data_IF_777116616996
#
_entry.id   IF_777116616996
#
_cell.length_a   1.000
_cell.length_b   1.000
_cell.length_c   1.000
_cell.angle_alpha   90.00
_cell.angle_beta   90.00
_cell.angle_gamma   90.00
#
_symmetry.space_group_name_H-M   'P 1'
#
loop_
_entity.id
_entity.type
_entity.pdbx_description
1 polymer ?
#
# COMPACT_ATOMS: atom_id res chain seq x y z
N UNK A 1 -15.68 -5.93 52.81
CA UNK A 1 -17.20 -6.38 53.19
C UNK A 1 -18.17 -5.45 53.32
N UNK A 2 -19.89 -5.89 53.35
CA UNK A 2 -20.58 -6.35 52.52
C UNK A 2 -21.89 -4.66 51.94
N UNK A 3 -22.10 -4.86 50.93
CA UNK A 3 -23.35 -5.38 50.15
C UNK A 3 -24.64 -4.50 51.13
N UNK A 4 -25.74 -4.07 50.78
CA UNK A 4 -26.56 -4.33 49.46
C UNK A 4 -27.88 -3.67 49.12
N UNK A 5 -27.97 -3.84 48.40
CA UNK A 5 -30.07 -3.25 47.32
C UNK A 5 -30.87 -2.44 48.33
N UNK A 6 -31.74 -1.82 47.52
CA UNK A 6 -32.87 -2.22 47.14
C UNK A 6 -33.82 -1.18 46.20
N UNK A 7 -34.20 -1.29 45.50
CA UNK A 7 -35.42 -0.20 44.56
C UNK A 7 -36.58 0.34 44.79
N UNK A 8 -36.74 1.37 44.21
CA UNK A 8 -38.40 1.77 43.46
C UNK A 8 -39.01 3.09 43.43
N UNK A 9 -39.20 3.04 42.14
CA UNK A 9 -40.55 3.49 42.10
C UNK A 9 -40.84 4.95 42.23
N UNK A 10 -41.33 5.77 41.12
CA UNK A 10 -42.08 7.57 41.22
C UNK A 10 -42.04 8.05 39.90
N UNK A 11 -43.21 7.56 39.63
CA UNK A 11 -43.92 8.44 38.07
C UNK A 11 -44.31 9.56 38.31
N UNK A 12 -44.71 9.94 37.28
CA UNK A 12 -45.79 11.25 36.51
C UNK A 12 -45.07 12.53 36.39
N UNK A 13 -45.43 13.09 35.06
CA UNK A 13 -46.52 13.70 34.14
C UNK A 13 -46.15 15.16 34.59
N UNK A 14 -46.08 15.97 33.54
CA UNK A 14 -46.50 16.97 32.50
C UNK A 14 -46.13 17.81 31.34
N UNK A 15 -46.45 17.38 30.49
CA UNK A 15 -47.16 17.93 29.02
C UNK A 15 -47.24 19.18 29.59
N UNK A 16 -47.16 20.02 27.87
CA UNK A 16 -47.42 20.88 26.65
C UNK A 16 -46.61 20.87 25.81
N UNK A 17 -46.53 20.65 24.54
CA UNK A 17 -47.56 20.61 23.05
C UNK A 17 -47.70 22.05 22.86
N UNK A 18 -47.59 22.12 21.44
CA UNK A 18 -47.46 22.95 20.13
C UNK A 18 -46.94 22.61 19.07
N UNK A 19 -47.38 21.27 18.21
CA UNK A 19 -48.39 21.94 16.86
C UNK A 19 -48.12 22.87 16.33
N UNK A 20 -47.65 22.25 14.83
CA UNK A 20 -47.66 22.86 13.58
C UNK A 20 -47.76 21.97 12.47
N UNK A 21 -48.96 21.21 11.87
CA UNK A 21 -49.75 21.89 11.29
C UNK A 21 -49.52 21.54 9.26
N UNK A 22 -50.05 20.42 9.47
CA UNK A 22 -49.83 19.92 7.69
C UNK A 22 -51.24 21.14 6.97
N UNK A 23 -50.81 21.37 5.81
CA UNK A 23 -51.65 22.57 5.10
C UNK A 23 -51.27 21.51 3.63
N UNK A 24 -51.90 21.03 2.71
CA UNK A 24 -52.02 19.62 1.58
C UNK A 24 -52.71 21.08 0.24
N UNK A 25 -52.67 20.67 -0.88
CA UNK A 25 -53.15 21.87 -1.84
C UNK A 25 -52.90 22.82 -2.72
N UNK A 26 -52.22 22.98 -3.79
CA UNK A 26 -53.06 23.27 -4.63
C UNK A 26 -52.99 23.44 -6.21
N UNK A 27 -53.21 22.26 -7.23
CA UNK A 27 -52.82 22.68 -8.42
C UNK A 27 -53.01 24.14 -9.02
N UNK A 28 -51.91 24.66 -10.38
CA UNK A 28 -52.49 25.12 -11.10
C UNK A 28 -51.07 25.10 -12.39
N UNK A 29 -52.10 24.51 -13.62
CA UNK A 29 -51.44 24.60 -14.53
C UNK A 29 -51.37 26.43 -15.06
N UNK A 30 -50.06 26.45 -15.22
CA UNK A 30 -49.33 27.50 -16.79
C UNK A 30 -48.60 27.03 -17.38
N UNK A 31 -49.15 26.69 -18.55
CA UNK A 31 -48.48 26.33 -20.18
C UNK A 31 -48.63 27.42 -20.44
N UNK A 32 -47.37 28.24 -20.84
CA UNK A 32 -46.51 29.27 -21.49
C UNK A 32 -45.14 29.01 -22.05
N UNK A 33 -44.85 28.22 -22.52
CA UNK A 33 -44.85 28.15 -23.89
C UNK A 33 -43.91 29.51 -24.51
N UNK A 34 -42.57 29.47 -25.37
CA UNK A 34 -42.16 29.97 -26.10
C UNK A 34 -40.89 31.20 -25.64
N UNK A 35 -39.98 30.25 -25.54
CA UNK A 35 -38.51 30.86 -26.04
C UNK A 35 -37.86 29.59 -26.43
N UNK A 36 -37.89 29.66 -28.08
CA UNK A 36 -36.96 29.09 -28.45
C UNK A 36 -35.20 29.97 -28.13
N UNK A 37 -34.83 29.12 -27.46
CA UNK A 37 -32.92 29.08 -27.81
C UNK A 37 -32.60 27.97 -28.07
N UNK A 38 -32.41 27.52 -29.37
CA UNK A 38 -31.48 26.33 -29.94
C UNK A 38 -29.85 27.07 -29.84
N UNK A 39 -29.75 26.39 -28.20
CA UNK A 39 -28.65 25.74 -28.06
C UNK A 39 -27.69 24.70 -28.18
N UNK A 40 -27.02 24.41 -29.23
CA UNK A 40 -26.23 23.21 -29.59
C UNK A 40 -25.65 22.18 -28.01
N UNK A 41 -26.46 21.50 -27.48
CA UNK A 41 -25.74 20.76 -26.57
C UNK A 41 -24.14 20.28 -27.27
N UNK A 42 -23.21 20.79 -27.03
CA UNK A 42 -21.65 20.12 -27.69
C UNK A 42 -22.07 19.17 -26.67
N UNK A 43 -21.87 17.81 -27.82
CA UNK A 43 -21.43 16.74 -27.71
C UNK A 43 -20.65 16.19 -26.60
N UNK A 44 -19.27 17.18 -26.39
CA UNK A 44 -18.24 17.33 -25.40
C UNK A 44 -19.17 17.01 -23.76
N UNK A 45 -20.65 17.67 -23.81
CA UNK A 45 -20.89 17.88 -22.30
C UNK A 45 -21.37 16.29 -22.30
N UNK A 46 -22.51 15.80 -23.06
CA UNK A 46 -22.72 14.67 -23.04
C UNK A 46 -21.83 13.37 -22.72
N UNK A 47 -20.54 13.45 -23.28
CA UNK A 47 -19.69 12.63 -22.91
C UNK A 47 -18.62 12.72 -21.90
N UNK A 48 -18.89 14.07 -21.06
CA UNK A 48 -18.21 14.40 -20.16
C UNK A 48 -18.88 13.43 -18.94
N UNK A 49 -20.25 13.63 -18.71
CA UNK A 49 -20.93 12.90 -18.22
C UNK A 49 -21.21 11.03 -18.14
N UNK A 50 -20.80 10.81 -19.18
CA UNK A 50 -21.00 9.47 -19.58
C UNK A 50 -19.74 9.15 -19.21
N UNK A 51 -18.26 9.68 -19.22
CA UNK A 51 -17.55 9.17 -18.72
C UNK A 51 -17.23 8.99 -17.06
N UNK A 52 -17.72 9.98 -17.05
CA UNK A 52 -17.76 9.92 -15.37
C UNK A 52 -18.89 9.49 -14.79
N UNK A 53 -19.80 8.99 -15.01
CA UNK A 53 -20.74 7.67 -14.29
C UNK A 53 -19.89 6.70 -14.89
N UNK A 54 -19.58 6.49 -16.12
CA UNK A 54 -18.33 4.96 -16.52
C UNK A 54 -17.66 4.45 -15.48
N UNK A 55 -17.07 5.80 -15.12
CA UNK A 55 -16.15 5.82 -13.69
C UNK A 55 -16.66 5.47 -12.40
N UNK A 56 -17.83 5.84 -12.10
CA UNK A 56 -18.38 6.01 -10.84
C UNK A 56 -18.62 4.34 -10.86
N UNK A 57 -19.16 3.48 -12.05
CA UNK A 57 -19.74 2.26 -12.45
C UNK A 57 -18.42 1.26 -12.02
N UNK A 58 -17.46 1.63 -12.37
CA UNK A 58 -16.27 1.00 -12.35
C UNK A 58 -15.76 1.22 -11.00
N UNK A 59 -15.50 1.84 -10.33
CA UNK A 59 -15.40 2.07 -9.04
C UNK A 59 -16.31 1.30 -8.19
N UNK A 60 -17.80 1.18 -8.26
CA UNK A 60 -18.34 0.26 -7.62
C UNK A 60 -18.07 -0.74 -8.12
N UNK A 61 -17.96 -1.36 -9.52
CA UNK A 61 -17.77 -2.74 -9.12
C UNK A 61 -15.94 -3.18 -8.88
N UNK A 62 -15.39 -2.31 -8.43
CA UNK A 62 -14.30 -2.63 -8.04
C UNK A 62 -14.42 -2.83 -6.59
N UNK A 63 -15.45 -2.30 -6.12
CA UNK A 63 -16.15 -2.30 -4.66
C UNK A 63 -16.77 -3.83 -4.13
N UNK A 64 -17.53 -3.71 -5.36
CA UNK A 64 -18.38 -4.49 -5.30
C UNK A 64 -17.56 -6.25 -5.27
N UNK A 65 -16.58 -6.57 -6.06
CA UNK A 65 -15.60 -7.35 -6.47
C UNK A 65 -14.75 -8.29 -5.28
N UNK A 66 -14.84 -7.26 -4.30
CA UNK A 66 -14.11 -7.82 -2.89
C UNK A 66 -12.63 -8.76 -3.16
N UNK A 67 -12.08 -8.21 -4.03
CA UNK A 67 -10.74 -8.24 -4.43
C UNK A 67 -9.77 -7.22 -3.22
N UNK A 68 -9.61 -7.99 -2.06
CA UNK A 68 -9.32 -7.84 -0.35
C UNK A 68 -7.26 -7.55 -0.99
N UNK A 69 -7.10 -6.98 -1.63
CA UNK A 69 -5.59 -6.73 -2.17
C UNK A 69 -4.97 -6.55 -0.84
N UNK A 70 -5.58 -6.12 0.33
CA UNK A 70 -4.96 -5.87 1.99
C UNK A 70 -4.33 -6.94 2.48
N UNK A 71 -5.02 -8.26 2.23
CA UNK A 71 -4.87 -9.42 3.42
C UNK A 71 -3.60 -10.53 2.44
N UNK A 72 -2.99 -10.50 1.80
CA UNK A 72 -2.23 -11.27 0.92
C UNK A 72 -0.77 -11.19 1.70
N UNK A 73 -0.44 -12.14 3.44
CA UNK A 73 0.40 -12.74 3.41
C UNK A 73 1.55 -11.50 3.89
N UNK A 74 1.64 -10.35 4.84
CA UNK A 74 2.17 -9.19 4.73
C UNK A 74 3.69 -10.23 5.69
N UNK A 75 4.23 -10.49 5.14
CA UNK A 75 5.26 -11.05 5.39
C UNK A 75 6.50 -10.05 6.05
N UNK A 76 6.46 -10.67 7.62
CA UNK A 76 7.29 -9.96 8.22
C UNK A 76 8.52 -9.42 8.21
N UNK A 77 9.01 -8.77 7.70
CA UNK A 77 10.32 -8.66 7.51
C UNK A 77 11.45 -8.41 8.79
N UNK A 78 10.72 -8.07 10.22
CA UNK A 78 11.08 -7.77 11.57
C UNK A 78 11.52 -8.52 11.75
N UNK A 79 10.67 -9.93 12.14
CA UNK A 79 10.51 -11.05 12.30
C UNK A 79 12.16 -11.87 11.95
N UNK A 80 12.65 -11.72 10.94
CA UNK A 80 13.96 -12.18 10.35
C UNK A 80 14.73 -11.68 10.32
N UNK A 81 16.14 -12.35 11.17
CA UNK A 81 17.42 -11.57 11.07
C UNK A 81 18.26 -11.95 9.94
N UNK A 82 18.06 -12.89 9.29
CA UNK A 82 18.90 -13.16 8.20
C UNK A 82 17.74 -13.86 7.08
N UNK A 83 17.59 -12.97 6.06
CA UNK A 83 17.18 -13.52 4.80
C UNK A 83 17.58 -14.67 3.87
N UNK A 84 19.02 -14.59 4.07
CA UNK A 84 19.61 -15.70 3.34
C UNK A 84 19.97 -16.77 3.88
N UNK A 85 19.60 -17.12 4.76
CA UNK A 85 19.52 -18.48 6.05
C UNK A 85 17.69 -19.29 5.88
N UNK A 86 16.89 -18.41 4.74
CA UNK A 86 15.17 -18.94 4.74
C UNK A 86 14.89 -19.85 3.81
N UNK A 87 14.03 -20.77 4.15
CA UNK A 87 14.04 -21.99 2.49
C UNK A 87 12.76 -21.13 1.82
N UNK A 88 12.99 -21.69 0.73
CA UNK A 88 12.37 -20.51 -0.04
C UNK A 88 10.56 -20.75 -0.15
N UNK A 89 9.95 -21.14 0.93
CA UNK A 89 8.77 -21.62 0.55
C UNK A 89 8.37 -20.27 1.81
N UNK A 90 9.39 -19.92 2.88
CA UNK A 90 9.00 -18.80 3.26
C UNK A 90 9.73 -17.38 2.93
N UNK A 91 9.94 -17.48 1.64
CA UNK A 91 10.30 -16.36 1.42
C UNK A 91 8.54 -15.21 0.46
N UNK A 92 8.89 -13.84 0.47
CA UNK A 92 8.13 -12.99 0.56
C UNK A 92 7.53 -13.36 -0.83
N UNK A 93 6.19 -13.61 -0.73
CA UNK A 93 5.10 -13.57 -2.00
C UNK A 93 5.03 -12.83 -2.98
N UNK A 94 5.07 -12.71 -4.75
CA UNK A 94 5.16 -11.80 -5.38
C UNK A 94 3.69 -12.00 -6.60
N UNK A 95 3.41 -10.96 -6.53
CA UNK A 95 2.35 -10.80 -7.88
C UNK A 95 2.59 -11.65 -8.82
N UNK A 96 3.38 -10.98 -9.34
CA UNK A 96 4.28 -11.23 -10.77
C UNK A 96 5.10 -12.28 -10.66
N UNK A 97 5.18 -13.29 -11.70
CA UNK A 97 6.41 -14.58 -12.01
C UNK A 97 7.89 -13.57 -12.23
N UNK A 98 7.45 -12.52 -12.74
CA UNK A 98 9.13 -11.53 -13.08
C UNK A 98 9.65 -10.90 -12.08
N UNK A 99 9.14 -10.79 -11.19
CA UNK A 99 9.34 -10.21 -9.47
C UNK A 99 9.76 -11.35 -9.00
N UNK A 100 9.22 -12.15 -8.55
CA UNK A 100 10.02 -13.52 -8.21
C UNK A 100 11.03 -14.02 -8.97
N UNK A 101 11.46 -13.94 -9.95
CA UNK A 101 12.39 -14.48 -10.66
C UNK A 101 13.65 -13.04 -10.10
N UNK A 102 13.70 -11.80 -10.72
CA UNK A 102 14.17 -11.08 -9.87
C UNK A 102 14.53 -11.44 -8.36
N UNK A 103 13.80 -11.36 -7.55
CA UNK A 103 14.14 -11.57 -6.15
C UNK A 103 14.85 -12.81 -6.12
N UNK A 104 14.85 -13.98 -6.56
CA UNK A 104 15.69 -15.10 -6.58
C UNK A 104 17.38 -14.69 -7.17
N UNK A 105 17.04 -14.26 -8.27
CA UNK A 105 18.86 -13.76 -8.73
C UNK A 105 19.34 -12.56 -7.58
N UNK A 106 18.48 -11.86 -6.81
CA UNK A 106 18.99 -10.71 -6.11
C UNK A 106 19.34 -11.66 -4.64
N UNK A 107 18.37 -12.93 -4.42
CA UNK A 107 19.38 -13.44 -3.12
C UNK A 107 20.65 -14.50 -3.52
N UNK A 108 20.42 -14.87 -4.93
CA UNK A 108 21.57 -15.73 -5.40
C UNK A 108 22.87 -14.59 -5.54
N UNK A 109 23.11 -13.71 -6.10
CA UNK A 109 24.00 -13.01 -5.93
C UNK A 109 24.64 -12.88 -4.42
N UNK A 110 23.33 -12.48 -3.52
CA UNK A 110 23.79 -12.16 -2.05
C UNK A 110 25.01 -13.25 -1.64
N UNK A 111 24.01 -14.55 -1.33
CA UNK A 111 24.81 -15.63 -1.46
C UNK A 111 26.10 -16.03 -1.63
N UNK A 112 26.26 -15.79 -3.17
CA UNK A 112 27.27 -15.94 -3.49
C UNK A 112 28.42 -14.76 -3.59
N UNK A 113 27.97 -13.78 -2.38
CA UNK A 113 28.70 -12.74 -2.43
C UNK A 113 29.50 -12.48 -0.67
N UNK A 114 28.42 -13.77 0.07
CA UNK A 114 29.37 -14.33 1.17
C UNK A 114 30.14 -14.96 1.72
N UNK A 115 29.97 -16.07 0.50
CA UNK A 115 30.75 -17.03 -0.19
C UNK A 115 31.88 -16.53 -0.10
N UNK A 116 32.11 -15.40 -1.53
CA UNK A 116 33.64 -15.36 -1.85
C UNK A 116 34.47 -14.08 -0.60
N UNK A 117 33.39 -13.38 0.43
CA UNK A 117 34.10 -12.66 1.11
C UNK A 117 34.93 -13.36 1.74
N UNK A 118 35.04 -14.73 2.23
CA UNK A 118 35.33 -15.83 3.04
C UNK A 118 37.41 -15.41 2.03
N UNK A 119 37.08 -15.99 1.03
CA UNK A 119 38.67 -15.89 0.16
C UNK A 119 39.02 -14.86 -0.32
N UNK A 120 38.16 -13.66 -0.17
CA UNK A 120 38.40 -12.68 -1.15
C UNK A 120 39.38 -11.71 -0.43
N UNK A 121 40.47 -10.76 -1.05
CA UNK A 121 41.46 -10.41 -0.70
C UNK A 121 40.53 -9.22 -0.03
N UNK A 122 41.47 -8.05 0.92
CA UNK A 122 40.84 -7.39 1.80
C UNK A 122 40.72 -5.91 1.13
N UNK A 123 41.76 -6.14 -0.28
CA UNK A 123 41.64 -5.17 -1.39
C UNK A 123 40.34 -4.94 -1.83
N UNK A 124 39.69 -6.22 -2.54
CA UNK A 124 38.68 -7.01 -3.09
C UNK A 124 37.59 -6.22 -2.16
N UNK A 125 37.68 -6.89 -0.71
CA UNK A 125 36.42 -6.46 -0.04
C UNK A 125 36.06 -5.02 0.57
N UNK A 126 37.28 -4.26 0.20
CA UNK A 126 37.20 -2.80 0.44
C UNK A 126 36.20 -1.97 -0.62
N UNK A 127 37.36 -2.92 -2.15
CA UNK A 127 35.89 -1.84 -3.35
C UNK A 127 35.00 -2.58 -3.23
N UNK A 128 34.54 -3.77 -2.96
CA UNK A 128 32.88 -3.88 -2.49
C UNK A 128 31.95 -3.00 -1.59
N UNK A 129 32.76 -3.05 -0.36
CA UNK A 129 32.30 -2.30 0.30
C UNK A 129 32.05 -0.54 -0.18
N UNK A 130 32.98 0.12 -0.23
CA UNK A 130 32.36 1.59 -1.08
C UNK A 130 31.28 1.40 -2.24
N UNK A 131 31.22 -0.03 -3.06
CA UNK A 131 30.13 0.29 -3.80
C UNK A 131 29.01 -0.17 -2.89
N UNK A 132 29.09 -1.04 -2.14
CA UNK A 132 27.41 -1.53 -1.66
C UNK A 132 27.26 -0.77 -0.56
N UNK A 133 27.89 0.46 -0.33
CA UNK A 133 27.45 1.73 0.62
C UNK A 133 26.76 2.52 -0.23
N UNK A 134 26.78 2.81 -1.24
CA UNK A 134 26.52 3.79 -2.21
C UNK A 134 25.67 3.13 -3.03
N UNK A 135 25.18 1.76 -2.95
CA UNK A 135 24.20 0.97 -3.46
C UNK A 135 22.95 0.86 -2.40
N UNK A 136 22.89 0.66 -1.13
CA UNK A 136 22.47 0.75 -0.09
C UNK A 136 21.72 2.47 0.03
N UNK A 137 22.56 3.59 -0.25
CA UNK A 137 21.71 4.91 -0.42
C UNK A 137 20.54 4.84 -1.01
N UNK A 138 20.93 4.34 -2.63
CA UNK A 138 20.32 4.26 -3.88
C UNK A 138 18.90 3.22 -2.92
N UNK A 139 19.03 2.42 -2.69
CA UNK A 139 17.69 1.28 -2.28
C UNK A 139 17.14 1.80 -1.18
N UNK A 140 17.58 2.38 -0.23
CA UNK A 140 16.59 3.31 0.39
C UNK A 140 15.99 4.54 -0.14
N UNK A 141 16.59 5.13 -1.00
CA UNK A 141 15.65 6.08 -1.58
C UNK A 141 14.32 5.27 -2.60
N UNK A 142 15.02 4.45 -3.26
CA UNK A 142 13.92 3.81 -3.65
C UNK A 142 12.65 3.27 -3.37
N UNK A 143 13.11 2.87 -2.02
CA UNK A 143 12.09 2.09 -1.04
C UNK A 143 11.16 3.13 -0.54
N UNK A 144 12.13 4.48 -0.16
CA UNK A 144 11.25 5.34 0.36
C UNK A 144 9.93 6.27 -0.89
N UNK A 145 10.53 6.12 -2.16
CA UNK A 145 9.46 6.73 -3.00
C UNK A 145 8.36 5.53 -3.58
N UNK A 146 8.51 4.21 -2.68
CA UNK A 146 7.63 3.39 -3.03
C UNK A 146 6.83 2.93 -1.85
N UNK A 147 6.91 3.52 -0.65
CA UNK A 147 6.50 4.05 -0.05
C UNK A 147 5.18 5.06 0.49
N UNK A 148 6.07 6.33 -0.59
CA UNK A 148 5.15 7.60 -0.93
C UNK A 148 4.14 7.57 -1.72
N UNK A 149 4.76 6.92 -2.92
CA UNK A 149 3.53 6.61 -3.79
C UNK A 149 2.32 6.02 -3.22
N UNK A 150 2.59 4.80 -2.29
CA UNK A 150 1.56 3.61 -1.79
C UNK A 150 0.75 4.47 -1.14
N UNK A 151 1.07 5.96 -0.37
CA UNK A 151 0.55 6.46 0.79
C UNK A 151 -0.12 7.53 -0.05
N UNK A 152 0.29 7.88 -1.14
CA UNK A 152 -0.27 8.92 -2.02
C UNK A 152 -1.81 8.87 -2.61
N UNK A 153 -2.32 7.48 -2.53
CA UNK A 153 -3.24 7.09 -2.90
C UNK A 153 -3.90 6.95 -4.78
N UNK A 154 -2.42 7.30 -5.11
CA UNK A 154 -3.67 8.08 -6.64
C UNK A 154 -3.22 7.05 -7.67
N UNK A 155 -2.31 5.49 -6.92
CA UNK A 155 -2.50 4.55 -7.94
C UNK A 155 -3.69 3.53 -8.11
N UNK A 156 -4.17 3.09 -9.01
CA UNK A 156 -4.95 1.99 -9.60
C UNK A 156 -4.57 0.74 -8.87
N UNK A 157 -5.67 -0.27 -8.77
CA UNK A 157 -5.50 -1.59 -8.28
C UNK A 157 -4.03 -2.21 -8.54
N UNK A 158 -3.83 -2.09 -9.78
CA UNK A 158 -2.86 -2.75 -10.33
C UNK A 158 -1.81 -2.38 -10.40
N UNK A 159 -1.97 -1.16 -10.76
CA UNK A 159 -0.17 -0.29 -10.22
C UNK A 159 0.08 -0.33 -8.61
N UNK A 160 -0.71 -0.63 -7.62
CA UNK A 160 -0.69 -0.62 -6.40
C UNK A 160 -0.32 -1.75 -5.81
N UNK A 161 -0.64 -2.97 -6.54
CA UNK A 161 0.05 -4.33 -6.23
C UNK A 161 0.69 -4.19 -6.89
N UNK A 162 1.35 -3.78 -8.11
CA UNK A 162 3.25 -3.87 -8.35
C UNK A 162 3.62 -2.99 -7.45
N UNK A 163 3.55 -1.79 -7.34
CA UNK A 163 4.46 -0.93 -6.15
C UNK A 163 4.46 -1.61 -4.85
N UNK A 164 3.74 -2.43 -4.59
CA UNK A 164 3.91 -3.10 -3.26
C UNK A 164 4.87 -4.52 -3.19
N UNK A 165 5.13 -5.08 -4.13
CA UNK A 165 5.91 -6.29 -5.22
C UNK A 165 7.02 -5.28 -5.11
N UNK A 166 7.50 -4.21 -5.81
CA UNK A 166 8.78 -3.16 -5.65
C UNK A 166 9.33 -3.03 -4.27
N UNK A 167 8.15 -2.35 -3.13
CA UNK A 167 8.24 -2.05 -2.11
C UNK A 167 9.51 -3.32 -0.90
N UNK A 168 7.89 -4.50 -1.56
CA UNK A 168 8.59 -5.80 -1.06
C UNK A 168 9.93 -6.21 -1.28
N UNK A 169 10.83 -6.41 -2.56
CA UNK A 169 11.67 -5.75 -2.85
C UNK A 169 13.30 -4.81 -2.23
N UNK A 170 12.51 -3.83 -2.39
CA UNK A 170 13.42 -3.01 -1.77
C UNK A 170 13.99 -2.58 0.06
N UNK A 171 12.43 -3.74 0.69
CA UNK A 171 12.80 -4.27 2.08
C UNK A 171 13.90 -5.02 2.12
N UNK A 172 13.21 -6.69 1.40
CA UNK A 172 14.54 -7.52 1.76
C UNK A 172 16.24 -6.97 0.99
N UNK A 173 15.84 -6.11 -0.02
CA UNK A 173 17.48 -5.81 -0.23
C UNK A 173 18.05 -5.20 0.75
N UNK A 174 17.42 -3.93 1.07
CA UNK A 174 17.49 -3.45 2.10
C UNK A 174 18.86 -4.55 3.46
N UNK A 175 17.69 -4.93 3.95
CA UNK A 175 18.38 -6.02 4.83
C UNK A 175 19.56 -6.90 4.52
N UNK A 176 19.83 -7.63 2.98
CA UNK A 176 20.52 -8.15 2.74
C UNK A 176 22.01 -7.16 2.50
N UNK A 177 21.35 -5.52 2.12
CA UNK A 177 22.65 -5.29 1.45
C UNK A 177 23.53 -5.05 3.17
N UNK A 178 22.44 -4.32 4.35
CA UNK A 178 23.18 -4.21 5.68
C UNK A 178 23.69 -5.07 5.92
N UNK A 179 23.84 -6.40 6.12
CA UNK A 179 24.16 -7.48 6.24
C UNK A 179 25.80 -7.73 6.15
N UNK A 180 25.34 -7.67 4.37
CA UNK A 180 26.53 -7.70 3.45
C UNK A 180 27.50 -6.53 4.13
N UNK A 181 27.57 -5.53 3.98
CA UNK A 181 28.22 -4.38 4.08
C UNK A 181 28.83 -4.51 5.50
N UNK A 182 27.80 -5.50 6.95
CA UNK A 182 28.36 -5.52 7.97
C UNK A 182 29.92 -6.90 7.87
N UNK A 183 29.20 -7.91 7.26
CA UNK A 183 30.33 -8.79 7.00
C UNK A 183 31.54 -8.28 6.46
N UNK A 184 31.44 -7.42 5.24
CA UNK A 184 32.68 -6.83 4.77
C UNK A 184 33.38 -6.17 5.70
N UNK A 185 32.97 -5.25 6.46
CA UNK A 185 33.45 -4.42 7.56
C UNK A 185 34.01 -5.10 8.17
N UNK A 186 33.52 -6.21 9.44
CA UNK A 186 34.29 -7.21 9.77
C UNK A 186 35.68 -7.82 9.26
N UNK A 187 35.56 -8.16 8.04
CA UNK A 187 36.78 -8.57 7.01
C UNK A 187 38.06 -7.45 7.11
N UNK A 188 37.17 -6.32 6.87
CA UNK A 188 38.48 -5.11 6.21
C UNK A 188 38.73 -4.95 7.67
N UNK A 189 38.35 -4.94 9.09
CA UNK A 189 38.31 -4.59 10.53
C UNK A 189 39.38 -5.71 10.69
N UNK A 190 39.12 -7.17 10.57
CA UNK A 190 40.41 -8.16 10.68
C UNK A 190 41.54 -8.52 10.33
N UNK A 191 41.67 -7.34 9.14
CA UNK A 191 42.93 -7.54 8.48
C UNK A 191 43.19 -8.70 7.84
N UNK A 192 42.53 -9.68 7.50
CA UNK A 192 42.67 -11.33 8.14
C UNK A 192 42.90 -11.44 6.08
N UNK A 193 43.60 -11.65 5.61
CA UNK A 193 44.21 -11.97 4.02
C UNK A 193 43.37 -13.63 3.73
#
# INVERSE_FOLDING_TARGET
>A
MPGTDTASIGTSIASQETKSKVEEKDLRDDVLADDEDDGEETGASARAREEAEAAIELEKLAQMNGFNFEEENDFDFDAVDNILDLNETTFPQFTLAKNKARFLRMVSWYRQKEEWIEVAPVSGVTKLFKQQTKELEGIRSSKLDYEMELETGTLTPSQRSYRRDELKMCKVQEKMAVHLISKLQIKIKSGRR
#
